data_IF_737253314299
#
_entry.id   IF_737253314299
#
_cell.length_a   1.000
_cell.length_b   1.000
_cell.length_c   1.000
_cell.angle_alpha   90.00
_cell.angle_beta   90.00
_cell.angle_gamma   90.00
#
_symmetry.space_group_name_H-M   'P 1'
#
loop_
_entity.id
_entity.type
_entity.pdbx_description
1 polymer ?
#
# COMPACT_ATOMS: atom_id res chain seq x y z
N UNK A 1 23.99 9.09 -23.60
CA UNK A 1 23.51 8.55 -22.46
C UNK A 1 23.12 6.92 -23.22
N UNK A 2 24.01 6.10 -23.02
CA UNK A 2 23.07 5.32 -23.67
C UNK A 2 22.23 4.19 -22.86
N UNK A 3 20.92 3.95 -23.06
CA UNK A 3 19.78 3.13 -22.60
C UNK A 3 20.37 1.57 -21.63
N UNK A 4 21.37 1.05 -21.82
CA UNK A 4 22.48 -0.20 -21.70
C UNK A 4 22.36 -0.41 -20.44
N UNK A 5 22.07 0.07 -19.54
CA UNK A 5 22.26 0.04 -17.78
C UNK A 5 21.38 0.57 -17.29
N UNK A 6 19.68 0.67 -17.11
CA UNK A 6 18.99 0.82 -16.44
C UNK A 6 18.33 -0.16 -15.41
N UNK A 7 18.82 -0.36 -13.66
CA UNK A 7 18.96 -1.64 -13.44
C UNK A 7 17.35 -1.82 -13.04
N UNK A 8 17.44 -2.77 -12.42
CA UNK A 8 15.59 -3.52 -12.06
C UNK A 8 15.28 -1.96 -10.76
N UNK A 9 13.92 -1.98 -11.17
CA UNK A 9 13.33 -0.87 -9.94
C UNK A 9 12.72 -1.45 -8.84
N UNK A 10 12.88 -2.87 -8.52
CA UNK A 10 12.70 -3.66 -7.58
C UNK A 10 13.98 -4.20 -6.82
N UNK A 11 15.12 -5.02 -7.72
CA UNK A 11 15.64 -5.54 -7.00
C UNK A 11 17.11 -5.13 -7.01
N UNK A 12 17.41 -3.85 -7.81
CA UNK A 12 18.36 -3.17 -8.24
C UNK A 12 19.85 -3.57 -8.86
N UNK A 13 19.55 -5.13 -9.25
CA UNK A 13 20.06 -5.66 -10.07
C UNK A 13 20.29 -5.34 -11.42
N UNK A 14 21.45 -5.73 -12.01
CA UNK A 14 21.44 -4.98 -14.06
C UNK A 14 20.85 -6.52 -14.73
N UNK A 15 19.66 -6.24 -15.53
CA UNK A 15 19.17 -6.26 -16.30
C UNK A 15 19.60 -7.10 -17.50
N UNK A 16 20.13 -8.74 -18.09
CA UNK A 16 20.90 -8.87 -18.68
C UNK A 16 20.61 -10.22 -19.24
N UNK A 17 21.22 -11.44 -19.78
CA UNK A 17 20.66 -13.03 -20.64
C UNK A 17 20.22 -13.24 -19.17
N UNK A 18 20.76 -13.78 -18.07
CA UNK A 18 20.39 -14.48 -17.15
C UNK A 18 19.51 -13.73 -16.10
N UNK A 19 19.07 -12.69 -16.36
CA UNK A 19 17.99 -11.63 -15.41
C UNK A 19 17.43 -10.87 -16.94
N UNK A 20 16.86 -11.47 -17.25
CA UNK A 20 15.77 -10.89 -18.74
C UNK A 20 15.06 -10.01 -18.40
N UNK A 21 14.54 -9.33 -19.00
CA UNK A 21 13.84 -7.49 -19.00
C UNK A 21 12.49 -8.22 -18.69
N UNK A 22 11.40 -7.75 -17.99
CA UNK A 22 9.85 -7.83 -17.59
C UNK A 22 9.29 -6.34 -17.99
N UNK A 23 8.70 -6.96 -19.12
CA UNK A 23 7.68 -5.39 -20.07
C UNK A 23 6.59 -5.84 -19.36
N UNK A 24 5.37 -4.59 -18.60
CA UNK A 24 4.24 -4.85 -18.35
C UNK A 24 3.67 -4.24 -19.05
N UNK A 25 2.54 -4.16 -19.80
CA UNK A 25 1.72 -3.47 -20.92
C UNK A 25 0.83 -2.27 -20.37
N UNK A 26 1.21 -1.59 -19.31
CA UNK A 26 0.40 -0.26 -18.21
C UNK A 26 1.21 0.81 -18.69
N UNK A 27 3.01 0.52 -18.34
CA UNK A 27 3.52 1.49 -18.39
C UNK A 27 5.02 1.36 -18.59
N UNK A 28 6.04 1.84 -19.22
CA UNK A 28 7.22 2.09 -19.83
C UNK A 28 8.60 1.88 -18.26
N UNK A 29 8.01 1.47 -16.93
CA UNK A 29 8.98 1.41 -16.12
C UNK A 29 9.93 -0.29 -16.03
N UNK A 30 11.06 -0.33 -15.51
CA UNK A 30 12.15 -1.26 -16.11
C UNK A 30 12.53 -1.94 -14.85
N UNK A 31 11.96 -3.09 -14.97
CA UNK A 31 11.87 -4.46 -13.79
C UNK A 31 12.37 -5.68 -14.60
N UNK A 32 13.47 -6.76 -13.84
CA UNK A 32 13.86 -7.88 -14.39
C UNK A 32 12.21 -8.86 -14.39
N UNK A 33 11.77 -10.35 -15.01
CA UNK A 33 11.07 -10.52 -15.70
C UNK A 33 10.45 -11.13 -14.17
N UNK A 34 12.07 -11.96 -13.22
CA UNK A 34 11.73 -12.43 -11.81
C UNK A 34 10.87 -11.76 -10.74
N UNK A 35 11.67 -10.48 -10.96
CA UNK A 35 10.74 -9.71 -9.81
C UNK A 35 9.20 -9.37 -10.57
N UNK A 36 9.04 -8.71 -11.41
CA UNK A 36 7.67 -8.52 -12.02
C UNK A 36 6.54 -9.50 -12.32
N UNK A 37 6.96 -10.79 -12.03
CA UNK A 37 6.25 -12.20 -12.49
C UNK A 37 6.15 -12.20 -10.32
N UNK A 38 6.85 -12.32 -9.30
CA UNK A 38 6.65 -12.45 -8.28
C UNK A 38 5.95 -11.31 -7.61
N UNK A 39 5.72 -10.26 -8.06
CA UNK A 39 4.95 -9.13 -7.40
C UNK A 39 3.46 -8.94 -8.28
N UNK A 40 3.43 -10.22 -9.80
CA UNK A 40 2.02 -10.24 -10.01
C UNK A 40 1.38 -11.71 -9.41
N UNK A 41 2.36 -12.06 -8.72
CA UNK A 41 1.54 -13.34 -8.15
C UNK A 41 1.13 -12.56 -7.23
N UNK A 42 1.06 -11.59 -6.75
CA UNK A 42 0.76 -10.42 -5.70
C UNK A 42 -0.10 -9.26 -5.54
N UNK A 43 -0.38 -8.61 -6.63
CA UNK A 43 -0.93 -7.78 -7.28
C UNK A 43 -0.92 -7.41 -8.78
N UNK A 44 -1.83 -6.87 -8.96
CA UNK A 44 -1.57 -5.98 -10.84
C UNK A 44 -1.46 -4.96 -10.81
N UNK A 45 -0.49 -4.15 -10.07
CA UNK A 45 -0.09 -2.62 -10.54
C UNK A 45 1.30 -2.61 -10.11
N UNK A 46 1.41 -1.07 -10.99
CA UNK A 46 3.29 -1.37 -11.27
C UNK A 46 3.43 -0.96 -9.65
N UNK A 47 4.51 -1.72 -9.53
CA UNK A 47 5.45 -1.26 -8.07
C UNK A 47 5.49 0.68 -8.32
N UNK A 48 6.02 1.13 -9.34
CA UNK A 48 6.25 2.91 -9.50
C UNK A 48 5.35 3.58 -9.43
N UNK A 49 4.74 3.31 -10.54
CA UNK A 49 3.30 4.41 -11.04
C UNK A 49 1.99 4.10 -10.52
N UNK A 50 2.14 2.69 -9.78
CA UNK A 50 0.52 2.04 -9.32
C UNK A 50 -0.50 1.64 -10.54
N UNK A 51 -0.09 2.05 -11.81
CA UNK A 51 -0.66 1.60 -12.47
C UNK A 51 -1.33 -0.09 -12.99
N UNK A 52 -2.28 -0.28 -13.23
CA UNK A 52 -3.10 -1.32 -13.63
C UNK A 52 -2.45 -1.95 -14.72
N UNK A 53 -1.54 -2.98 -14.62
CA UNK A 53 -1.24 -4.27 -15.84
C UNK A 53 -2.16 -5.52 -16.19
N UNK A 54 -1.91 -6.26 -16.56
CA UNK A 54 -3.17 -6.89 -17.05
C UNK A 54 -1.82 -8.20 -17.93
N UNK A 55 -0.62 -8.01 -18.76
CA UNK A 55 -0.26 -8.74 -18.73
C UNK A 55 1.83 -8.66 -18.87
N UNK A 56 2.41 -9.48 -18.82
CA UNK A 56 3.64 -9.27 -18.70
C UNK A 56 4.32 -9.90 -19.75
N UNK A 57 5.09 -9.52 -20.61
CA UNK A 57 5.92 -9.81 -22.08
C UNK A 57 7.37 -10.26 -21.16
N UNK A 58 8.12 -11.25 -21.54
CA UNK A 58 9.66 -11.28 -21.34
C UNK A 58 10.36 -11.79 -22.28
N UNK A 59 11.52 -10.70 -22.53
CA UNK A 59 12.45 -11.42 -23.65
C UNK A 59 13.75 -12.00 -23.30
N UNK A 60 13.04 -13.19 -23.80
CA UNK A 60 14.10 -14.37 -23.28
C UNK A 60 15.79 -14.11 -24.01
N UNK A 61 16.85 -14.84 -24.07
CA UNK A 61 18.22 -14.40 -24.30
C UNK A 61 17.99 -15.29 -25.63
N UNK A 62 17.20 -16.41 -26.07
CA UNK A 62 17.04 -16.69 -27.11
C UNK A 62 16.49 -16.24 -27.79
N UNK A 63 15.90 -14.97 -27.77
CA UNK A 63 14.84 -14.36 -28.67
C UNK A 63 13.40 -13.87 -28.75
N UNK A 64 13.35 -15.16 -28.07
CA UNK A 64 11.59 -15.81 -28.01
C UNK A 64 10.84 -14.66 -27.31
N UNK A 65 10.09 -14.35 -27.20
CA UNK A 65 8.63 -13.40 -26.44
C UNK A 65 8.12 -14.28 -25.88
N UNK A 66 7.81 -14.19 -24.73
CA UNK A 66 6.88 -14.63 -23.54
C UNK A 66 5.76 -13.74 -23.23
N UNK A 67 4.56 -14.28 -23.26
CA UNK A 67 3.43 -13.71 -22.26
C UNK A 67 2.66 -14.45 -21.96
N UNK A 68 3.03 -13.38 -20.54
CA UNK A 68 1.98 -14.05 -19.45
C UNK A 68 0.69 -13.50 -18.70
N UNK A 69 -0.39 -13.57 -18.99
CA UNK A 69 -1.48 -13.27 -18.88
C UNK A 69 -1.83 -13.34 -17.42
N UNK A 70 -2.31 -11.92 -16.39
CA UNK A 70 -2.32 -11.51 -15.11
C UNK A 70 -3.69 -11.56 -14.80
N UNK A 71 -4.15 -12.52 -13.97
CA UNK A 71 -5.72 -12.75 -13.38
C UNK A 71 -6.42 -11.64 -12.43
N UNK A 72 -7.20 -10.71 -13.14
CA UNK A 72 -7.34 -9.59 -11.99
C UNK A 72 -7.97 -10.49 -10.49
N UNK A 73 -6.98 -10.01 -9.92
CA UNK A 73 -7.51 -10.07 -8.36
C UNK A 73 -7.94 -8.98 -8.16
N UNK A 74 -9.05 -8.93 -8.06
CA UNK A 74 -9.99 -8.16 -7.14
C UNK A 74 -9.71 -8.10 -5.92
N UNK A 75 -8.68 -6.85 -5.55
CA UNK A 75 -8.37 -6.32 -3.93
C UNK A 75 -9.84 -5.86 -3.19
N UNK A 76 -10.93 -7.10 -2.44
CA UNK A 76 -12.00 -6.62 -1.72
C UNK A 76 -11.34 -5.74 -1.10
N UNK A 77 -11.57 -4.57 -1.07
CA UNK A 77 -11.57 -3.86 -0.23
C UNK A 77 -12.49 -4.74 0.94
N UNK A 78 -12.20 -5.24 2.15
CA UNK A 78 -12.81 -5.94 3.06
C UNK A 78 -14.20 -4.23 3.28
N UNK A 79 -15.01 -4.31 3.47
CA UNK A 79 -16.09 -3.24 3.97
C UNK A 79 -15.88 -3.52 5.45
N UNK A 80 -15.47 -3.51 6.17
CA UNK A 80 -15.49 -4.55 7.30
C UNK A 80 -14.69 -3.64 8.54
N UNK A 81 -14.79 -2.31 8.10
CA UNK A 81 -14.93 -1.55 9.54
C UNK A 81 -15.39 -0.05 9.71
N UNK A 82 -16.37 0.18 9.57
CA UNK A 82 -17.21 0.95 10.13
C UNK A 82 -18.41 0.33 10.54
N UNK A 83 -17.94 0.12 12.49
CA UNK A 83 -18.93 0.05 13.61
C UNK A 83 -19.06 1.48 13.31
N UNK A 84 -20.41 2.34 13.15
CA UNK A 84 -20.73 3.81 12.97
C UNK A 84 -21.34 3.58 14.75
N UNK A 85 -20.73 3.65 15.59
CA UNK A 85 -20.94 3.71 17.25
C UNK A 85 -21.32 4.88 17.44
N UNK A 86 -22.21 5.90 16.51
CA UNK A 86 -22.54 7.12 16.81
C UNK A 86 -23.34 7.29 18.26
N UNK A 87 -23.28 6.69 19.37
CA UNK A 87 -23.95 7.14 20.47
C UNK A 87 -24.01 8.36 20.64
N UNK A 88 -25.76 8.99 20.46
CA UNK A 88 -26.51 10.22 20.36
C UNK A 88 -27.21 9.62 22.23
N UNK A 89 -27.16 9.74 23.15
CA UNK A 89 -28.19 9.51 24.05
C UNK A 89 -29.17 10.35 24.11
N UNK A 90 -30.79 10.44 24.07
CA UNK A 90 -31.39 10.72 24.43
C UNK A 90 -32.85 9.68 24.48
N UNK A 91 -33.25 9.10 25.02
CA UNK A 91 -34.53 9.16 25.98
C UNK A 91 -35.14 8.12 26.44
N UNK A 92 -35.22 8.38 27.77
CA UNK A 92 -35.80 7.49 29.16
C UNK A 92 -37.04 5.87 28.76
N UNK A 93 -37.07 4.98 28.63
CA UNK A 93 -37.93 4.48 29.63
C UNK A 93 -37.85 2.38 28.66
N UNK A 94 -37.39 1.94 29.82
CA UNK A 94 -37.67 0.50 30.92
C UNK A 94 -37.19 -0.42 30.10
N UNK A 95 -36.31 -1.46 29.89
CA UNK A 95 -36.72 -2.50 30.84
C UNK A 95 -35.41 -3.02 32.07
N UNK A 96 -35.46 -3.27 33.32
CA UNK A 96 -34.43 -4.16 33.74
C UNK A 96 -34.55 -5.54 34.56
N UNK A 97 -33.90 -6.15 34.35
CA UNK A 97 -33.41 -6.68 36.25
C UNK A 97 -31.89 -6.57 36.31
N UNK A 98 -31.31 -5.53 37.09
CA UNK A 98 -30.43 -6.50 38.53
C UNK A 98 -28.72 -6.85 37.80
N UNK A 99 -28.03 -5.68 38.79
CA UNK A 99 -27.50 -5.80 39.60
C UNK A 99 -26.25 -4.55 39.44
N UNK A 100 -26.18 -3.57 40.14
CA UNK A 100 -25.52 -2.72 41.17
C UNK A 100 -24.07 -3.15 41.59
N UNK A 101 -23.27 -2.12 41.13
CA UNK A 101 -22.71 -1.93 43.00
C UNK A 101 -21.33 -0.75 42.33
N UNK A 102 -20.91 0.42 42.54
CA UNK A 102 -19.91 1.09 42.75
C UNK A 102 -18.57 1.39 42.21
N UNK A 103 -18.58 2.39 41.59
CA UNK A 103 -17.34 3.24 41.52
C UNK A 103 -16.63 3.62 43.05
N UNK A 104 -15.16 2.77 42.71
CA UNK A 104 -14.19 4.15 43.22
C UNK A 104 -13.30 4.45 42.29
N UNK A 105 -13.13 5.77 42.53
CA UNK A 105 -12.23 6.45 41.47
C UNK A 105 -10.67 6.25 41.73
N UNK A 106 -9.66 6.01 40.89
CA UNK A 106 -8.52 7.25 41.07
C UNK A 106 -7.81 7.25 39.50
N UNK A 107 -7.34 8.25 39.34
CA UNK A 107 -6.71 8.61 38.10
C UNK A 107 -6.23 7.88 37.63
N UNK A 108 -6.50 8.06 36.45
CA UNK A 108 -5.37 6.93 34.90
C UNK A 108 -5.48 7.81 33.57
N UNK A 109 -4.22 8.37 33.72
CA UNK A 109 -4.15 9.09 32.45
C UNK A 109 -4.19 8.80 30.74
N UNK A 110 -4.77 9.44 30.04
CA UNK A 110 -4.54 8.92 28.21
C UNK A 110 -3.15 8.41 28.40
N UNK A 111 -3.56 6.90 27.62
CA UNK A 111 -2.23 6.04 27.08
C UNK A 111 -2.49 6.97 25.44
N UNK A 112 -0.31 7.43 25.35
CA UNK A 112 -0.87 8.27 24.26
C UNK A 112 -0.37 7.17 22.75
N UNK A 113 -1.27 7.91 21.82
CA UNK A 113 -1.67 6.97 20.53
C UNK A 113 0.30 7.45 19.99
N UNK A 114 0.67 6.46 18.51
CA UNK A 114 1.68 6.53 18.25
C UNK A 114 1.65 8.03 17.10
N UNK A 115 2.22 9.42 17.66
CA UNK A 115 1.90 10.49 16.44
C UNK A 115 2.66 10.05 14.58
N UNK A 116 1.90 9.68 14.61
CA UNK A 116 2.06 9.55 12.67
C UNK A 116 3.20 10.33 13.09
N UNK A 117 4.70 10.17 12.32
CA UNK A 117 5.43 11.50 12.06
C UNK A 117 5.69 11.40 10.50
N UNK A 118 6.49 12.51 10.10
CA UNK A 118 6.73 12.55 8.44
C UNK A 118 8.25 11.85 8.93
N UNK A 119 8.83 10.44 8.39
CA UNK A 119 9.85 10.14 8.68
C UNK A 119 11.49 10.67 7.74
N UNK A 120 11.36 11.54 7.11
CA UNK A 120 11.86 12.53 5.98
C UNK A 120 12.12 13.99 7.22
N UNK A 121 11.40 15.04 7.57
CA UNK A 121 11.71 15.67 8.64
C UNK A 121 11.00 15.73 9.55
N UNK A 122 10.45 14.80 10.69
CA UNK A 122 10.11 14.92 11.88
C UNK A 122 8.83 15.74 12.22
N UNK A 123 8.51 16.32 11.34
CA UNK A 123 7.59 18.03 11.73
C UNK A 123 6.34 17.24 12.30
N UNK A 124 5.25 18.27 13.24
CA UNK A 124 4.38 17.55 13.35
C UNK A 124 3.20 18.96 13.12
N UNK A 125 2.36 18.48 11.87
CA UNK A 125 1.45 19.73 11.38
C UNK A 125 0.02 19.02 11.41
N UNK A 126 -1.02 19.93 11.70
CA UNK A 126 -2.47 19.48 12.30
C UNK A 126 -2.97 18.42 11.19
N UNK A 127 -3.74 17.57 12.00
CA UNK A 127 -3.96 16.56 11.24
C UNK A 127 -5.14 16.81 10.06
N UNK A 128 -5.27 18.22 9.62
CA UNK A 128 -5.85 18.62 8.43
C UNK A 128 -4.84 18.57 7.55
N UNK A 129 -3.75 18.74 7.32
CA UNK A 129 -2.81 18.21 6.41
C UNK A 129 -2.04 17.30 5.89
N UNK A 130 -2.62 16.19 6.52
CA UNK A 130 -2.05 14.91 6.04
C UNK A 130 -2.10 14.40 4.65
N UNK A 131 -2.75 15.11 3.78
CA UNK A 131 -2.98 14.98 1.86
C UNK A 131 -1.91 15.59 1.70
N UNK A 132 -1.45 16.67 2.13
CA UNK A 132 -0.50 17.71 1.30
C UNK A 132 0.90 17.86 1.37
N UNK A 133 1.79 16.66 2.55
CA UNK A 133 3.21 16.76 2.72
C UNK A 133 3.74 16.39 1.53
N UNK A 134 3.87 17.17 0.54
CA UNK A 134 4.86 16.26 -0.53
C UNK A 134 6.03 16.23 -0.23
N UNK A 135 6.94 14.95 -0.20
CA UNK A 135 7.81 14.98 0.17
C UNK A 135 8.97 15.61 0.14
N UNK A 136 8.83 15.91 -1.48
CA UNK A 136 9.54 16.87 -2.60
C UNK A 136 9.80 18.67 -1.73
N UNK A 137 8.93 18.87 -0.46
CA UNK A 137 9.28 20.34 -0.08
C UNK A 137 9.52 20.51 1.14
N UNK A 138 10.17 19.34 1.64
CA UNK A 138 10.98 18.63 3.08
C UNK A 138 12.28 18.84 2.59
N UNK A 139 12.70 20.35 3.81
CA UNK A 139 14.09 20.52 3.39
C UNK A 139 15.21 19.83 4.29
#
# INVERSE_FOLDING_TARGET
MSDEDTPCGICFAAIDGDNPRGIINSCPHVFCSFCILEWAARTNTCPHCKQRFTRIHTLQPDGSLQEKKIRKRNYRYDEDDVTDDSNSDDDENGWEPGARSLLLGDDAAPVPGRAIVCVACGGFDEPAAMLMCKVRDCK
#
